data_IF_320504296888
#
_entry.id   IF_320504296888
#
_cell.length_a   1.000
_cell.length_b   1.000
_cell.length_c   1.000
_cell.angle_alpha   90.00
_cell.angle_beta   90.00
_cell.angle_gamma   90.00
#
_symmetry.space_group_name_H-M   'P 1'
#
loop_
_entity.id
_entity.type
_entity.pdbx_description
1 polymer ?
#
# COMPACT_ATOMS: atom_id res chain seq x y z
N UNK A 1 8.14 -7.18 -16.77
CA UNK A 1 7.14 -8.21 -16.99
C UNK A 1 7.09 -8.63 -15.38
N UNK A 2 5.57 -8.88 -14.75
CA UNK A 2 5.26 -9.61 -13.56
C UNK A 2 4.92 -10.50 -13.82
N UNK A 3 6.11 -11.67 -12.79
CA UNK A 3 6.51 -12.85 -13.15
C UNK A 3 6.18 -13.14 -11.77
N UNK A 4 5.51 -14.48 -11.57
CA UNK A 4 6.08 -15.55 -10.16
C UNK A 4 6.75 -16.08 -10.15
N UNK A 5 7.17 -16.26 -9.01
CA UNK A 5 8.19 -17.20 -8.52
C UNK A 5 8.71 -18.83 -9.46
N UNK A 6 7.37 -19.27 -9.25
CA UNK A 6 7.55 -20.07 -10.26
C UNK A 6 7.41 -20.12 -11.97
N UNK A 7 7.52 -19.21 -12.46
CA UNK A 7 7.75 -19.05 -13.74
C UNK A 7 8.95 -18.29 -13.78
N UNK A 8 9.49 -17.47 -13.15
CA UNK A 8 11.05 -17.41 -12.38
C UNK A 8 11.65 -18.28 -12.60
N UNK A 9 11.88 -19.45 -11.57
CA UNK A 9 12.49 -20.48 -11.83
C UNK A 9 12.40 -21.20 -12.95
N UNK A 10 11.28 -21.54 -13.93
CA UNK A 10 11.19 -22.52 -15.00
C UNK A 10 11.78 -21.80 -15.78
N UNK A 11 11.79 -20.70 -16.00
CA UNK A 11 12.70 -19.86 -16.90
C UNK A 11 14.38 -19.81 -16.59
N UNK A 12 15.09 -19.91 -15.72
CA UNK A 12 16.22 -20.17 -15.09
C UNK A 12 16.23 -21.86 -15.41
N UNK A 13 15.45 -22.86 -15.14
CA UNK A 13 16.05 -24.17 -15.31
C UNK A 13 15.90 -24.30 -17.44
N UNK A 14 15.07 -23.62 -17.44
CA UNK A 14 15.12 -23.74 -19.19
C UNK A 14 16.46 -23.15 -19.89
N UNK A 15 16.46 -21.99 -19.55
CA UNK A 15 17.95 -21.43 -19.80
C UNK A 15 19.47 -22.03 -19.74
N UNK A 16 19.28 -23.15 -18.67
CA UNK A 16 20.17 -23.65 -17.71
C UNK A 16 20.47 -24.81 -18.90
N UNK A 17 19.20 -25.49 -19.12
CA UNK A 17 19.11 -26.84 -20.42
C UNK A 17 19.93 -26.17 -21.78
N UNK A 18 19.44 -25.39 -22.07
CA UNK A 18 19.48 -24.70 -22.98
C UNK A 18 20.97 -24.32 -23.55
N UNK A 19 21.76 -23.68 -22.83
CA UNK A 19 22.99 -23.62 -22.80
C UNK A 19 24.00 -25.18 -22.77
N UNK A 20 23.46 -25.78 -22.17
CA UNK A 20 24.29 -27.46 -22.19
C UNK A 20 23.81 -28.07 -23.88
N UNK A 21 22.39 -27.79 -24.04
CA UNK A 21 22.26 -28.27 -25.48
C UNK A 21 23.27 -27.37 -26.70
N UNK A 22 23.44 -26.05 -26.63
CA UNK A 22 23.88 -25.52 -27.38
C UNK A 22 23.13 -25.13 -28.30
N UNK A 23 21.70 -24.93 -27.89
CA UNK A 23 20.62 -23.99 -29.36
C UNK A 23 19.51 -23.50 -28.68
N UNK A 24 19.00 -22.93 -29.55
CA UNK A 24 17.77 -21.60 -28.96
C UNK A 24 16.68 -22.42 -28.35
N UNK A 25 15.62 -21.93 -27.67
CA UNK A 25 14.67 -21.89 -27.50
C UNK A 25 13.38 -22.28 -28.17
N UNK A 26 12.65 -23.41 -27.95
CA UNK A 26 11.44 -23.40 -29.08
C UNK A 26 10.76 -22.56 -28.44
N UNK A 27 9.24 -21.91 -29.74
CA UNK A 27 8.54 -21.29 -29.09
C UNK A 27 7.44 -21.75 -27.85
N UNK A 28 7.37 -23.49 -27.74
CA UNK A 28 6.70 -24.25 -27.14
C UNK A 28 7.10 -24.11 -25.72
N UNK A 29 8.86 -24.37 -26.05
CA UNK A 29 9.78 -24.33 -24.79
C UNK A 29 9.29 -22.98 -23.86
N UNK A 30 9.67 -21.90 -24.47
CA UNK A 30 9.00 -20.63 -23.53
C UNK A 30 7.83 -20.19 -23.78
N UNK A 31 7.46 -21.14 -23.36
CA UNK A 31 5.61 -20.73 -23.20
C UNK A 31 5.52 -21.12 -21.75
N UNK A 32 6.23 -20.69 -20.67
CA UNK A 32 6.40 -21.02 -19.26
C UNK A 32 5.36 -20.25 -18.71
N UNK A 33 4.29 -19.39 -19.05
CA UNK A 33 3.75 -18.25 -18.08
C UNK A 33 2.23 -19.54 -17.82
N UNK A 34 2.04 -19.11 -16.44
CA UNK A 34 1.44 -20.10 -15.22
C UNK A 34 0.15 -19.70 -15.17
N UNK A 35 -1.23 -20.34 -14.81
CA UNK A 35 -2.57 -20.43 -13.71
C UNK A 35 -2.01 -20.62 -12.41
N UNK A 36 -1.05 -21.53 -12.06
CA UNK A 36 -1.26 -22.31 -10.97
C UNK A 36 -0.15 -21.66 -10.25
N UNK A 37 0.14 -21.59 -9.08
CA UNK A 37 1.01 -21.23 -7.80
C UNK A 37 1.54 -19.91 -8.26
N UNK A 38 0.49 -19.05 -8.09
CA UNK A 38 0.37 -17.62 -8.70
C UNK A 38 1.18 -16.97 -7.36
N UNK A 39 1.97 -15.62 -7.41
CA UNK A 39 2.68 -14.95 -6.65
C UNK A 39 1.73 -14.07 -5.92
N UNK A 40 1.20 -14.14 -4.38
CA UNK A 40 0.73 -13.32 -3.94
C UNK A 40 0.52 -11.82 -4.40
N UNK A 41 1.60 -10.74 -4.77
CA UNK A 41 1.58 -9.98 -5.33
C UNK A 41 0.73 -9.71 -6.80
N UNK A 42 0.62 -10.56 -7.46
CA UNK A 42 0.54 -10.66 -8.66
C UNK A 42 -1.27 -10.76 -8.40
N UNK A 43 -1.70 -12.22 -7.36
CA UNK A 43 -2.92 -12.34 -7.15
C UNK A 43 -3.70 -10.94 -5.88
N UNK A 44 -3.03 -10.27 -5.37
CA UNK A 44 -3.77 -9.44 -5.12
C UNK A 44 -3.95 -7.98 -5.92
N UNK A 45 -2.58 -7.65 -6.81
CA UNK A 45 -2.56 -6.71 -7.97
C UNK A 45 -3.11 -6.77 -9.33
N UNK A 46 -2.85 -8.15 -9.54
CA UNK A 46 -3.21 -8.65 -10.73
C UNK A 46 -2.32 -8.41 -11.75
N UNK A 47 -2.01 -9.06 -13.03
CA UNK A 47 -0.98 -9.03 -14.07
C UNK A 47 -2.06 -8.45 -15.69
N UNK A 48 -1.30 -7.37 -16.37
CA UNK A 48 -1.60 -7.37 -17.30
C UNK A 48 -0.52 -7.79 -18.67
N UNK A 49 -0.93 -8.94 -19.65
CA UNK A 49 -0.33 -9.05 -20.71
C UNK A 49 -0.97 -9.00 -21.85
N UNK A 50 -0.26 -7.67 -22.82
CA UNK A 50 -0.83 -7.50 -23.64
C UNK A 50 -0.72 -9.07 -25.27
N UNK A 51 0.19 -9.36 -25.21
CA UNK A 51 0.59 -10.25 -25.94
C UNK A 51 -0.20 -11.72 -25.83
N UNK A 52 -0.32 -12.16 -24.26
CA UNK A 52 -1.05 -13.19 -23.32
C UNK A 52 -1.70 -12.65 -22.50
N UNK A 53 -2.81 -12.38 -23.50
CA UNK A 53 -4.40 -11.86 -22.57
C UNK A 53 -4.91 -13.03 -21.68
N UNK A 54 -5.21 -14.64 -21.92
CA UNK A 54 -4.81 -15.77 -21.09
C UNK A 54 -4.63 -16.03 -19.92
N UNK A 55 -3.27 -15.34 -19.96
CA UNK A 55 -2.37 -15.03 -18.33
C UNK A 55 -2.85 -14.07 -17.52
N UNK A 56 -3.64 -13.33 -17.93
CA UNK A 56 -3.73 -11.57 -17.05
C UNK A 56 -4.62 -12.50 -15.54
N UNK A 57 -4.71 -11.51 -15.02
CA UNK A 57 -4.54 -12.04 -13.53
C UNK A 57 -5.86 -10.59 -12.85
N UNK A 58 -6.94 -10.36 -13.11
CA UNK A 58 -7.96 -9.49 -12.35
C UNK A 58 -7.16 -9.09 -10.51
N UNK A 59 -7.44 -8.33 -10.25
CA UNK A 59 -6.66 -7.65 -9.26
C UNK A 59 -7.80 -7.48 -7.69
N UNK A 60 -7.52 -8.63 -6.85
CA UNK A 60 -8.21 -8.79 -5.71
C UNK A 60 -8.51 -7.58 -4.89
N UNK A 61 -6.86 -6.53 -4.77
CA UNK A 61 -6.92 -5.09 -3.78
C UNK A 61 -7.11 -4.22 -4.83
N UNK A 62 -7.55 -2.96 -4.08
CA UNK A 62 -7.86 -1.81 -4.59
C UNK A 62 -7.18 -0.81 -3.27
N UNK A 63 -6.19 0.37 -3.94
CA UNK A 63 -5.51 0.72 -2.77
C UNK A 63 -6.04 2.43 -3.32
N UNK A 64 -6.84 3.02 -2.78
CA UNK A 64 -6.43 4.75 -2.98
C UNK A 64 -5.64 5.48 -2.34
N UNK A 65 -5.36 6.80 -3.58
CA UNK A 65 -4.31 7.63 -3.01
C UNK A 65 -4.37 7.91 -1.79
N UNK A 66 -3.93 8.46 -1.24
CA UNK A 66 -3.35 8.52 0.10
C UNK A 66 -3.53 9.92 0.43
N UNK A 67 -4.63 11.11 1.01
CA UNK A 67 -4.46 12.32 0.98
C UNK A 67 -4.59 12.77 2.39
N UNK A 68 -4.34 14.26 2.57
CA UNK A 68 -4.27 14.53 3.96
C UNK A 68 -5.82 14.91 4.09
N UNK A 69 -6.09 14.95 4.72
CA UNK A 69 -7.27 15.23 6.08
C UNK A 69 -7.71 16.66 6.59
N UNK A 70 -6.52 17.73 6.16
CA UNK A 70 -5.98 18.81 6.73
C UNK A 70 -5.63 20.02 5.58
N UNK A 71 -6.06 21.06 5.66
CA UNK A 71 -5.09 21.91 4.82
C UNK A 71 -4.05 21.67 5.24
N UNK A 72 -2.98 21.72 4.31
CA UNK A 72 -1.41 21.56 4.55
C UNK A 72 -1.00 22.36 3.29
N UNK A 73 0.02 23.68 3.71
CA UNK A 73 0.52 24.12 3.42
C UNK A 73 2.20 23.45 2.37
N UNK A 74 2.72 23.87 1.40
CA UNK A 74 4.35 22.95 1.27
C UNK A 74 4.92 24.26 1.28
N UNK A 75 5.99 24.05 2.32
CA UNK A 75 7.21 24.88 2.94
C UNK A 75 8.31 24.92 2.46
N UNK A 76 8.95 25.81 1.59
CA UNK A 76 10.00 25.46 0.77
C UNK A 76 11.45 25.55 1.71
N UNK A 77 12.33 24.90 1.45
CA UNK A 77 13.39 24.50 2.81
C UNK A 77 14.70 25.10 1.68
N UNK A 78 15.45 26.14 1.97
CA UNK A 78 16.46 26.51 1.06
C UNK A 78 17.45 25.64 1.97
N UNK A 79 18.52 24.91 1.13
CA UNK A 79 19.41 24.33 1.34
C UNK A 79 20.97 24.92 0.87
N UNK A 80 22.07 24.89 1.12
CA UNK A 80 23.60 25.00 0.50
C UNK A 80 23.81 23.98 0.81
N UNK A 81 25.03 23.47 -0.25
CA UNK A 81 26.34 22.58 -0.22
C UNK A 81 27.66 23.23 -0.16
N UNK A 82 28.24 23.38 0.49
CA UNK A 82 29.66 23.71 1.07
C UNK A 82 30.83 23.03 0.19
N UNK A 83 31.65 23.73 -0.22
CA UNK A 83 32.81 23.40 -1.20
C UNK A 83 34.02 23.17 0.45
N UNK A 84 34.32 22.08 0.38
CA UNK A 84 35.50 21.74 1.45
C UNK A 84 36.74 22.20 0.94
N UNK A 85 36.99 22.28 -0.69
CA UNK A 85 38.11 23.10 -0.58
C UNK A 85 38.06 24.19 -1.27
N UNK A 86 37.69 25.32 -0.57
CA UNK A 86 37.65 26.58 -0.70
C UNK A 86 38.39 27.32 -0.16
N UNK A 87 39.65 28.44 -0.85
CA UNK A 87 40.06 28.91 0.27
C UNK A 87 39.47 29.70 0.97
N UNK A 88 39.70 30.37 2.38
CA UNK A 88 39.31 31.22 2.78
C UNK A 88 38.44 32.93 3.17
N UNK A 89 39.41 32.94 1.46
CA UNK A 89 39.50 34.36 0.94
C UNK A 89 38.50 34.96 0.20
N UNK A 90 37.98 34.14 -0.25
CA UNK A 90 36.79 34.18 -1.02
C UNK A 90 35.38 34.08 -0.44
N UNK A 91 34.56 34.67 -0.68
CA UNK A 91 33.08 35.16 -0.50
C UNK A 91 32.65 33.65 0.14
N UNK A 92 31.58 33.37 1.36
CA UNK A 92 30.98 32.79 2.14
C UNK A 92 30.63 31.17 1.73
N UNK A 93 31.67 30.98 0.75
CA UNK A 93 31.79 29.08 0.84
C UNK A 93 30.31 28.04 -0.08
N UNK A 94 29.61 28.74 -0.55
CA UNK A 94 27.97 27.77 -0.97
C UNK A 94 28.94 27.55 -2.39
N UNK A 95 29.21 26.44 -2.43
CA UNK A 95 29.17 25.66 -3.86
C UNK A 95 27.48 25.19 -4.57
N UNK A 96 26.59 25.40 -4.21
CA UNK A 96 25.66 25.20 -4.58
C UNK A 96 24.30 25.46 -3.57
N UNK A 97 23.67 26.28 -3.84
CA UNK A 97 21.89 26.69 -3.17
C UNK A 97 21.29 26.04 -4.07
N UNK A 98 20.14 25.42 -3.45
CA UNK A 98 19.13 24.74 -3.71
C UNK A 98 17.80 24.96 -3.04
N UNK A 99 16.34 24.81 -3.27
CA UNK A 99 15.73 24.64 -2.76
C UNK A 99 14.85 23.25 -3.24
N UNK A 100 14.21 22.71 -1.59
CA UNK A 100 12.76 21.24 -1.50
C UNK A 100 11.91 21.84 -0.91
N UNK A 101 10.35 21.50 -1.34
CA UNK A 101 8.96 21.77 -1.02
C UNK A 101 9.16 20.49 0.06
N UNK A 102 8.44 20.67 1.37
CA UNK A 102 8.27 19.66 2.34
C UNK A 102 6.49 19.62 2.77
N UNK A 103 5.97 18.94 3.33
CA UNK A 103 5.03 19.10 4.12
C UNK A 103 4.95 18.26 5.11
N UNK A 104 3.75 18.97 6.07
CA UNK A 104 2.95 17.89 7.41
C UNK A 104 1.64 17.42 7.11
N UNK A 105 1.11 16.56 7.40
CA UNK A 105 -0.27 16.06 6.99
C UNK A 105 -0.92 14.31 8.18
N UNK A 106 -1.79 14.80 8.24
CA UNK A 106 -2.53 13.25 8.93
C UNK A 106 -3.44 13.01 7.82
N UNK A 107 -2.29 11.92 7.11
CA UNK A 107 -3.16 10.94 5.90
C UNK A 107 -3.98 10.43 5.98
N UNK A 108 -5.11 10.16 5.04
CA UNK A 108 -5.94 9.32 5.02
C UNK A 108 -6.28 7.98 3.82
N UNK A 109 -5.77 7.16 4.68
CA UNK A 109 -5.37 5.65 3.16
C UNK A 109 -6.63 4.99 3.56
N UNK A 110 -7.09 4.16 2.21
CA UNK A 110 -8.39 3.74 2.01
C UNK A 110 -7.74 2.53 0.91
N UNK A 111 -8.17 1.04 1.68
CA UNK A 111 -7.68 -0.29 0.94
C UNK A 111 -9.16 -0.88 0.95
N UNK A 112 -9.37 -1.29 -0.44
CA UNK A 112 -10.58 -2.36 -0.23
C UNK A 112 -9.95 -3.65 -0.68
N UNK A 113 -10.30 -4.89 -0.07
CA UNK A 113 -9.89 -6.41 -0.52
C UNK A 113 -11.16 -6.78 -0.91
N UNK A 114 -11.43 -7.91 -1.71
CA UNK A 114 -12.06 -8.76 -2.11
C UNK A 114 -11.23 -10.21 -1.72
N UNK A 115 -11.95 -10.70 -1.00
CA UNK A 115 -11.30 -11.87 -0.10
C UNK A 115 -11.18 -13.33 -1.07
N UNK A 116 -13.10 -13.52 -1.75
CA UNK A 116 -13.09 -14.44 -2.82
C UNK A 116 -12.04 -14.39 -3.99
N UNK A 117 -12.48 -13.38 -4.56
CA UNK A 117 -11.45 -12.79 -5.80
C UNK A 117 -9.87 -13.43 -5.08
N UNK A 118 -9.42 -13.01 -4.26
CA UNK A 118 -8.09 -13.52 -3.63
C UNK A 118 -7.86 -14.84 -3.49
N UNK A 119 -8.90 -15.20 -2.98
CA UNK A 119 -8.86 -16.87 -2.66
C UNK A 119 -8.77 -18.01 -4.06
N UNK A 120 -9.34 -17.11 -4.82
CA UNK A 120 -9.82 -17.72 -6.54
C UNK A 120 -8.69 -17.65 -7.30
N UNK A 121 -7.77 -16.14 -6.99
CA UNK A 121 -6.72 -16.01 -7.70
C UNK A 121 -5.67 -16.67 -7.06
N UNK A 122 -5.79 -17.24 -6.13
CA UNK A 122 -4.78 -18.11 -5.36
C UNK A 122 -4.80 -19.61 -5.58
N UNK A 123 -5.75 -20.00 -6.28
CA UNK A 123 -6.13 -21.17 -6.29
C UNK A 123 -6.85 -21.92 -5.45
N UNK A 124 -7.89 -21.25 -5.00
CA UNK A 124 -8.36 -21.86 -3.65
C UNK A 124 -8.27 -22.06 -2.28
N UNK A 125 -6.36 -21.54 -1.98
CA UNK A 125 -5.62 -21.94 -1.14
C UNK A 125 -6.22 -20.70 0.03
N UNK A 126 -6.86 -21.00 0.87
CA UNK A 126 -7.75 -19.69 1.60
C UNK A 126 -6.30 -19.78 2.70
N UNK A 127 -5.37 -20.74 3.08
CA UNK A 127 -4.35 -20.47 3.94
C UNK A 127 -3.35 -19.39 4.11
N UNK A 128 -3.14 -19.35 2.37
CA UNK A 128 -2.45 -18.61 2.22
C UNK A 128 -3.02 -17.36 1.68
N UNK A 129 -4.19 -16.87 1.32
CA UNK A 129 -5.24 -15.69 1.70
C UNK A 129 -5.23 -14.86 2.92
N UNK A 130 -5.19 -15.93 3.53
CA UNK A 130 -5.36 -15.39 5.38
C UNK A 130 -4.21 -14.94 5.41
N UNK A 131 -2.67 -15.52 5.24
CA UNK A 131 -1.47 -14.74 5.79
C UNK A 131 -1.09 -14.18 4.56
N UNK A 132 -1.51 -13.93 3.33
CA UNK A 132 -1.68 -12.71 2.85
C UNK A 132 -2.01 -11.43 3.63
N UNK A 133 -3.57 -11.45 3.51
CA UNK A 133 -3.94 -10.27 4.35
C UNK A 133 -3.99 -9.88 5.20
N UNK A 134 -2.65 -10.66 6.39
CA UNK A 134 -2.08 -10.66 7.77
C UNK A 134 -1.21 -10.01 7.22
N UNK A 135 -0.43 -10.21 6.56
CA UNK A 135 1.26 -10.04 6.18
C UNK A 135 0.86 -8.37 5.23
N UNK A 136 -0.56 -8.02 4.70
CA UNK A 136 -0.35 -6.96 3.69
C UNK A 136 -1.04 -5.88 4.69
N UNK A 137 -1.68 -6.25 5.57
CA UNK A 137 -2.58 -5.47 7.01
C UNK A 137 -1.55 -4.69 7.54
N UNK A 138 0.00 -5.45 7.91
CA UNK A 138 0.53 -5.72 9.11
C UNK A 138 1.85 -4.39 8.20
N UNK A 139 2.38 -4.52 6.68
CA UNK A 139 2.98 -3.96 6.09
C UNK A 139 2.34 -2.47 5.76
N UNK A 140 0.91 -1.88 5.97
CA UNK A 140 -0.07 -1.02 5.53
C UNK A 140 -0.12 -0.28 6.71
N UNK A 141 -0.36 -0.49 8.14
CA UNK A 141 0.05 -0.05 9.22
C UNK A 141 1.27 0.02 9.57
N UNK A 142 2.59 -0.20 9.02
CA UNK A 142 3.93 0.24 9.65
C UNK A 142 4.90 0.43 8.63
N UNK A 143 4.44 0.45 7.51
CA UNK A 143 5.55 0.87 6.08
C UNK A 143 5.43 1.98 5.27
N UNK A 144 5.92 3.06 6.16
CA UNK A 144 6.31 3.95 5.07
C UNK A 144 7.28 4.15 3.72
N UNK A 145 6.57 4.92 3.22
CA UNK A 145 7.56 5.24 1.28
C UNK A 145 8.84 5.55 1.75
N UNK A 146 9.77 5.18 1.20
CA UNK A 146 10.96 5.36 0.65
C UNK A 146 12.00 6.37 0.41
N UNK A 147 10.63 7.06 -0.41
CA UNK A 147 11.04 8.53 -1.10
C UNK A 147 12.24 10.03 0.42
N UNK A 148 12.93 10.33 -0.10
CA UNK A 148 14.14 10.93 0.43
C UNK A 148 13.62 10.77 2.36
N UNK A 149 13.78 9.62 2.52
CA UNK A 149 13.89 9.26 4.25
C UNK A 149 15.10 9.80 4.89
N UNK A 150 16.06 9.72 4.17
CA UNK A 150 17.46 9.93 4.40
C UNK A 150 17.24 11.07 4.95
N UNK A 151 16.99 12.44 3.94
CA UNK A 151 16.71 13.82 4.47
C UNK A 151 15.81 13.95 5.72
N UNK A 152 14.63 13.57 5.19
CA UNK A 152 13.43 14.17 6.39
C UNK A 152 12.80 12.92 7.62
N UNK A 153 13.12 11.67 7.48
CA UNK A 153 13.05 10.72 8.66
C UNK A 153 11.65 10.71 8.90
N UNK A 154 10.92 10.68 7.74
CA UNK A 154 9.22 10.18 8.14
C UNK A 154 9.15 8.95 8.16
N UNK A 155 9.32 7.94 9.07
CA UNK A 155 8.87 6.57 9.54
C UNK A 155 7.44 6.77 10.78
N UNK A 156 6.29 6.27 10.12
CA UNK A 156 4.64 7.05 10.74
C UNK A 156 4.33 4.97 11.11
N UNK A 157 3.93 5.09 12.05
CA UNK A 157 3.02 4.02 12.27
C UNK A 157 1.13 4.77 12.04
N UNK A 158 0.70 4.13 11.49
CA UNK A 158 -0.79 4.40 11.34
C UNK A 158 -1.16 4.49 13.37
N UNK A 159 -1.79 5.62 13.40
CA UNK A 159 -2.56 6.70 14.64
C UNK A 159 -3.40 5.75 14.93
N UNK A 160 -4.18 5.81 13.80
CA UNK A 160 -5.90 4.72 14.14
C UNK A 160 -5.96 4.00 12.65
N UNK A 161 -6.98 3.12 13.14
CA UNK A 161 -7.44 2.10 11.91
C UNK A 161 -8.64 1.45 12.05
N UNK A 162 -9.54 1.45 10.84
CA UNK A 162 -10.54 0.83 11.23
C UNK A 162 -10.57 -0.37 9.73
N UNK A 163 -11.08 -1.50 10.14
CA UNK A 163 -11.26 -2.79 9.47
C UNK A 163 -12.63 -2.86 9.59
N UNK A 164 -13.26 -2.76 8.42
CA UNK A 164 -14.98 -3.66 8.03
C UNK A 164 -14.77 -4.76 7.46
N UNK A 165 -16.12 -5.25 7.65
CA UNK A 165 -15.65 -6.60 6.97
C UNK A 165 -17.43 -7.18 6.95
N UNK A 166 -17.81 -7.68 5.90
CA UNK A 166 -19.40 -8.22 5.55
C UNK A 166 -19.37 -8.09 3.70
N UNK A 167 -20.30 -8.41 3.53
CA UNK A 167 -20.52 -9.33 2.11
C UNK A 167 -21.67 -7.90 1.49
N UNK A 168 -21.52 -6.46 1.92
CA UNK A 168 -22.48 -5.35 1.42
C UNK A 168 -21.16 -4.81 0.42
N UNK A 169 -21.63 -4.27 -0.74
CA UNK A 169 -20.80 -3.54 -1.00
C UNK A 169 -19.59 -2.44 -0.25
N UNK A 170 -18.60 -2.59 -0.89
CA UNK A 170 -17.30 -1.96 0.01
C UNK A 170 -17.40 -0.02 -0.03
N UNK A 171 -17.04 0.40 1.09
CA UNK A 171 -17.38 2.20 0.69
C UNK A 171 -16.44 2.58 1.26
N UNK A 172 -16.01 3.62 0.93
CA UNK A 172 -14.92 4.89 1.20
C UNK A 172 -15.95 5.56 2.05
N UNK A 173 -14.66 5.95 3.41
CA UNK A 173 -15.45 7.28 4.29
C UNK A 173 -14.48 8.53 3.91
N UNK A 174 -14.07 9.01 2.84
CA UNK A 174 -13.51 9.94 2.13
C UNK A 174 -14.33 10.94 2.15
N UNK A 175 -15.67 10.77 2.22
CA UNK A 175 -16.69 11.96 2.42
C UNK A 175 -16.20 12.63 3.94
N UNK A 176 -15.98 12.07 4.61
CA UNK A 176 -15.70 12.39 6.11
C UNK A 176 -14.76 13.57 6.36
N UNK A 177 -13.94 13.68 5.01
CA UNK A 177 -12.75 14.95 5.06
C UNK A 177 -13.08 15.87 3.81
N UNK A 178 -14.44 15.54 3.46
CA UNK A 178 -14.71 17.08 2.32
C UNK A 178 -14.84 18.35 2.66
N UNK A 179 -14.82 18.55 3.62
CA UNK A 179 -14.30 19.95 4.76
C UNK A 179 -13.41 19.22 5.50
N UNK A 180 -11.95 20.49 5.25
CA UNK A 180 -10.66 20.29 5.47
C UNK A 180 -10.75 20.57 6.88
N UNK A 181 -9.94 19.71 7.29
CA UNK A 181 -9.89 19.73 9.43
C UNK A 181 -8.90 20.97 9.61
N UNK A 182 -9.90 21.53 10.93
CA UNK A 182 -8.73 23.02 11.43
C UNK A 182 -8.27 22.59 12.09
N UNK A 183 -7.25 23.25 13.09
CA UNK A 183 -6.93 23.05 14.94
C UNK A 183 -5.99 22.15 14.38
N UNK A 184 -5.75 22.31 15.99
CA UNK A 184 -4.16 21.13 16.40
C UNK A 184 -4.45 19.79 16.88
N UNK A 185 -6.64 19.80 17.01
CA UNK A 185 -6.84 18.58 17.60
C UNK A 185 -6.90 17.38 16.13
N UNK A 186 -6.43 17.39 15.07
CA UNK A 186 -6.64 16.88 13.57
C UNK A 186 -6.55 15.61 14.21
N UNK A 187 -6.52 14.70 14.78
CA UNK A 187 -6.49 13.42 14.77
C UNK A 187 -7.79 13.16 15.67
N UNK A 188 -7.96 13.54 16.66
CA UNK A 188 -9.78 13.50 17.39
C UNK A 188 -10.87 14.11 16.36
N UNK A 189 -10.42 14.98 15.85
CA UNK A 189 -11.61 15.79 14.97
C UNK A 189 -11.86 14.59 13.61
N UNK A 190 -10.74 13.83 13.36
CA UNK A 190 -10.75 12.97 12.05
C UNK A 190 -11.52 11.65 12.48
N UNK A 191 -11.17 11.20 13.59
CA UNK A 191 -11.58 9.98 14.06
C UNK A 191 -12.99 10.23 14.39
N UNK A 192 -13.65 11.16 15.27
CA UNK A 192 -14.71 11.79 15.40
C UNK A 192 -16.04 11.52 14.15
N UNK A 193 -15.32 12.12 13.10
CA UNK A 193 -15.98 12.22 11.68
C UNK A 193 -15.96 11.04 10.77
N UNK A 194 -15.13 10.65 10.77
CA UNK A 194 -14.99 9.16 10.26
C UNK A 194 -15.89 8.42 10.97
N UNK A 195 -15.89 8.27 12.44
CA UNK A 195 -16.79 7.28 12.71
C UNK A 195 -18.29 7.46 12.47
N UNK A 196 -18.14 8.97 12.72
CA UNK A 196 -20.18 9.32 12.54
C UNK A 196 -20.44 8.98 11.12
N UNK A 197 -19.83 9.25 10.02
CA UNK A 197 -19.76 9.05 8.82
C UNK A 197 -20.27 8.02 8.56
N UNK A 198 -19.36 6.87 9.23
CA UNK A 198 -19.69 5.09 9.43
C UNK A 198 -21.26 5.04 10.30
N UNK A 199 -21.43 5.36 11.19
CA UNK A 199 -22.61 4.92 12.00
C UNK A 199 -24.05 6.03 10.94
N UNK A 200 -23.59 6.96 10.66
CA UNK A 200 -24.85 7.49 9.52
C UNK A 200 -25.10 6.78 8.54
N UNK A 201 -24.03 6.20 7.67
CA UNK A 201 -24.35 5.20 6.83
C UNK A 201 -24.55 3.89 6.99
N UNK A 202 -24.54 2.98 8.28
CA UNK A 202 -25.28 2.26 9.17
C UNK A 202 -26.64 2.56 9.21
N UNK A 203 -26.82 3.44 9.40
CA UNK A 203 -28.31 3.71 9.62
C UNK A 203 -29.37 3.96 8.72
N UNK A 204 -28.86 4.86 7.59
CA UNK A 204 -29.56 5.40 6.73
C UNK A 204 -29.64 4.31 5.36
N UNK A 205 -28.44 3.38 5.51
CA UNK A 205 -28.49 2.02 4.16
C UNK A 205 -28.87 0.87 4.96
N UNK A 206 -29.29 0.69 6.30
CA UNK A 206 -29.97 -0.78 7.25
C UNK A 206 -28.99 -1.61 7.26
N UNK A 207 -26.85 -1.16 7.67
CA UNK A 207 -26.01 -2.07 7.39
C UNK A 207 -25.72 -2.32 8.64
N UNK A 208 -25.20 -3.63 9.00
CA UNK A 208 -24.61 -3.97 10.17
C UNK A 208 -23.27 -4.99 10.05
N UNK A 209 -22.50 -3.73 9.39
CA UNK A 209 -21.52 -4.09 9.31
C UNK A 209 -20.27 -4.27 10.27
N UNK A 210 -19.44 -5.89 10.47
CA UNK A 210 -18.82 -6.51 11.52
C UNK A 210 -17.07 -5.18 10.83
N UNK A 211 -16.74 -4.80 12.56
CA UNK A 211 -15.62 -3.92 12.33
C UNK A 211 -14.73 -4.57 13.45
N UNK A 212 -14.06 -3.66 13.56
CA UNK A 212 -12.36 -3.53 14.48
C UNK A 212 -11.28 -2.39 14.29
N UNK A 213 -11.08 -1.70 15.61
CA UNK A 213 -10.72 -0.59 14.99
C UNK A 213 -9.65 -0.32 16.16
N UNK A 214 -8.28 0.31 16.19
CA UNK A 214 -7.16 0.75 17.29
C UNK A 214 -7.37 2.16 17.14
N UNK A 215 -7.05 2.70 18.50
CA UNK A 215 -6.79 4.33 18.56
C UNK A 215 -5.10 4.20 19.63
N UNK A 216 -4.36 4.48 18.69
CA UNK A 216 -2.62 4.64 19.53
C UNK A 216 -3.07 5.88 20.99
N UNK A 217 -3.49 6.80 20.30
CA UNK A 217 -3.55 7.87 21.54
C UNK A 217 -4.29 7.85 22.62
N UNK A 218 -5.41 6.73 22.62
CA UNK A 218 -6.34 6.95 23.20
C UNK A 218 -6.29 4.97 24.30
N UNK A 219 -4.92 4.63 23.68
CA UNK A 219 -4.51 3.03 23.85
C UNK A 219 -5.96 2.26 23.58
N UNK A 220 -6.31 2.34 22.95
CA UNK A 220 -7.92 1.62 22.71
C UNK A 220 -7.30 0.41 21.77
N UNK A 221 -7.77 -1.02 21.76
CA UNK A 221 -7.68 -2.31 20.54
C UNK A 221 -6.56 -2.48 20.45
N UNK A 222 -6.51 -3.04 19.84
CA UNK A 222 -4.94 -3.63 19.38
C UNK A 222 -4.90 -4.16 17.85
N UNK A 223 -3.47 -3.78 17.34
CA UNK A 223 -3.27 -4.18 16.25
C UNK A 223 -3.29 -5.73 15.67
N UNK A 224 -3.09 -6.57 16.64
CA UNK A 224 -3.16 -8.17 16.89
C UNK A 224 -4.89 -8.48 17.16
N UNK A 225 -5.42 -7.99 17.46
CA UNK A 225 -7.35 -8.38 17.12
C UNK A 225 -7.78 -7.81 15.91
N UNK A 226 -7.33 -6.38 15.35
CA UNK A 226 -7.48 -6.15 13.90
C UNK A 226 -7.32 -7.33 13.14
N UNK A 227 -6.17 -7.33 12.70
CA UNK A 227 -5.25 -8.80 12.08
C UNK A 227 -6.31 -10.00 12.27
N UNK A 228 -6.35 -10.88 13.83
CA UNK A 228 -6.94 -11.81 13.87
C UNK A 228 -8.20 -11.34 13.32
N UNK A 229 -8.97 -10.36 13.38
CA UNK A 229 -10.45 -9.96 12.39
C UNK A 229 -10.46 -9.93 11.26
N UNK A 230 -9.32 -9.50 10.67
CA UNK A 230 -8.74 -9.59 9.00
C UNK A 230 -9.14 -10.86 8.44
N UNK A 231 -8.63 -11.87 9.54
CA UNK A 231 -7.99 -13.05 8.95
C UNK A 231 -8.98 -14.18 9.49
N UNK A 232 -9.99 -13.97 10.16
CA UNK A 232 -11.13 -14.96 10.47
C UNK A 232 -12.15 -14.58 9.54
#
# INVERSE_FOLDING_TARGET
>A
MHISPAEFEAVKALAHRLAEEKRPATEEEAALLRHDRMAVDIAMFGRMLANKPDFNVEAACQVAHAFGVSETIVEDDFFTAVDDLRAASDDAGAGHLGETGFGSALFYTYICIDKDLLVKNLNGNEELANKTLRAFTEAALKVSPTGKQNSFASRAYASWALAEKGTDQPRSLAAAFYEPINGTDQLNVAVKRITALRENMNAVYAQETAFKDFNVMNQQGSMKDMLDFICA
#
